data_IF_116103548039
#
_entry.id   IF_116103548039
#
_cell.length_a   1.000
_cell.length_b   1.000
_cell.length_c   1.000
_cell.angle_alpha   90.00
_cell.angle_beta   90.00
_cell.angle_gamma   90.00
#
_symmetry.space_group_name_H-M   'P 1'
#
loop_
_entity.id
_entity.type
_entity.pdbx_description
1 polymer ?
#
# COMPACT_ATOMS: atom_id res chain seq x y z
N UNK A 1 10.06 -6.73 23.08
CA UNK A 1 11.08 -5.69 22.95
C UNK A 1 12.09 -6.01 21.64
N UNK A 2 12.75 -5.07 21.49
CA UNK A 2 13.96 -5.22 20.79
C UNK A 2 14.95 -5.77 21.42
N UNK A 3 15.48 -6.73 20.66
CA UNK A 3 16.97 -6.93 21.53
C UNK A 3 17.76 -5.74 21.76
N UNK A 4 18.60 -5.63 23.10
CA UNK A 4 20.05 -4.98 23.10
C UNK A 4 20.84 -4.75 21.59
N UNK A 5 21.24 -2.98 20.92
CA UNK A 5 21.69 -2.58 19.80
C UNK A 5 21.01 -3.24 18.83
N UNK A 6 18.93 -3.62 18.54
CA UNK A 6 18.64 -3.84 17.49
C UNK A 6 17.19 -2.67 18.00
N UNK A 7 16.96 -2.36 16.73
CA UNK A 7 15.33 -1.71 17.01
C UNK A 7 14.20 -2.67 15.57
N UNK A 8 13.10 -2.29 16.05
CA UNK A 8 12.37 -2.08 14.81
C UNK A 8 12.14 -1.19 13.88
N UNK A 9 11.52 -1.38 12.30
CA UNK A 9 11.96 -0.48 11.85
C UNK A 9 10.56 -0.89 10.98
N UNK A 10 9.55 0.08 12.03
CA UNK A 10 7.92 0.48 11.31
C UNK A 10 7.66 1.21 10.02
N UNK A 11 7.35 0.72 9.00
CA UNK A 11 6.44 1.19 7.98
C UNK A 11 5.47 0.39 7.62
N UNK A 12 4.28 1.42 6.80
CA UNK A 12 2.89 0.78 6.51
C UNK A 12 2.95 0.78 5.12
N UNK A 13 3.87 2.05 4.47
CA UNK A 13 3.83 2.37 2.79
C UNK A 13 5.56 1.95 2.68
N UNK A 14 5.73 1.72 1.07
CA UNK A 14 7.27 1.54 0.21
C UNK A 14 7.03 2.21 -0.98
N UNK A 15 8.16 2.04 -1.27
CA UNK A 15 7.79 2.24 -3.00
C UNK A 15 7.64 1.42 -3.79
N UNK A 16 7.01 -0.13 -3.46
CA UNK A 16 7.14 -1.68 -4.01
C UNK A 16 5.10 -1.59 -4.12
N UNK A 17 4.74 -1.66 -2.89
CA UNK A 17 3.36 -2.09 -2.92
C UNK A 17 3.12 -2.64 -1.32
N UNK A 18 2.15 -3.21 -1.43
CA UNK A 18 0.93 -3.87 -0.38
C UNK A 18 1.94 -5.56 -0.73
N UNK A 19 2.73 -5.86 0.23
CA UNK A 19 3.19 -7.30 0.47
C UNK A 19 2.17 -8.26 0.58
N UNK A 20 1.24 -9.37 0.44
CA UNK A 20 0.62 -10.46 0.95
C UNK A 20 1.38 -10.86 1.35
N UNK A 21 2.36 -11.49 1.08
CA UNK A 21 3.18 -12.72 1.94
C UNK A 21 2.90 -12.76 3.76
N UNK A 22 2.98 -11.52 3.97
CA UNK A 22 2.72 -11.56 5.58
C UNK A 22 1.36 -11.96 6.16
N UNK A 23 -0.06 -11.90 5.05
CA UNK A 23 -0.88 -12.21 5.26
C UNK A 23 -0.80 -13.67 5.09
N UNK A 24 -0.66 -14.48 4.76
CA UNK A 24 -0.25 -15.98 4.45
C UNK A 24 -0.16 -16.72 5.72
N UNK A 25 -1.09 -17.51 6.40
CA UNK A 25 -1.45 -18.06 7.24
C UNK A 25 -2.32 -17.47 8.68
N UNK A 26 -2.54 -16.20 8.29
CA UNK A 26 -3.41 -15.08 8.94
C UNK A 26 -4.85 -14.71 8.53
N UNK A 27 -4.76 -15.27 7.04
CA UNK A 27 -5.84 -14.81 6.50
C UNK A 27 -5.94 -16.21 5.72
N UNK A 28 -7.30 -16.40 5.54
CA UNK A 28 -7.33 -17.59 4.24
C UNK A 28 -7.47 -16.89 3.09
N UNK A 29 -7.48 -18.06 1.85
CA UNK A 29 -7.37 -17.74 0.45
C UNK A 29 -8.43 -16.41 0.04
N UNK A 30 -9.53 -16.79 0.43
CA UNK A 30 -10.71 -16.08 0.56
C UNK A 30 -10.78 -15.05 0.74
N UNK A 31 -10.07 -15.05 2.01
CA UNK A 31 -9.91 -13.35 2.50
C UNK A 31 -8.96 -12.43 1.61
N UNK A 32 -8.13 -13.05 1.67
CA UNK A 32 -7.02 -12.72 0.18
C UNK A 32 -7.31 -12.35 -0.90
N UNK A 33 -8.23 -13.35 -1.77
CA UNK A 33 -9.07 -13.04 -2.66
C UNK A 33 -10.09 -11.48 -2.48
N UNK A 34 -10.69 -11.49 -1.69
CA UNK A 34 -11.38 -10.27 -1.25
C UNK A 34 -10.84 -9.25 -1.12
N UNK A 35 -9.43 -9.22 -0.35
CA UNK A 35 -9.02 -7.87 -0.44
C UNK A 35 -8.62 -7.67 -1.74
N UNK A 36 -7.72 -8.66 -2.15
CA UNK A 36 -6.95 -7.81 -3.41
C UNK A 36 -8.23 -7.74 -4.41
N UNK A 37 -9.39 -8.31 -4.31
CA UNK A 37 -10.36 -7.51 -5.30
C UNK A 37 -11.05 -5.66 -4.97
N UNK A 38 -11.06 -5.88 -3.48
CA UNK A 38 -11.48 -4.60 -3.33
C UNK A 38 -10.21 -3.49 -3.57
N UNK A 39 -9.04 -3.76 -3.56
CA UNK A 39 -8.01 -3.08 -4.03
C UNK A 39 -8.08 -2.40 -5.27
N UNK A 40 -8.31 -3.73 -6.15
CA UNK A 40 -8.70 -3.73 -7.52
C UNK A 40 -9.69 -2.01 -7.81
N UNK A 41 -10.74 -2.42 -7.55
CA UNK A 41 -12.30 -1.83 -7.22
C UNK A 41 -11.47 0.31 -6.71
N UNK A 42 -10.52 -0.10 -6.34
CA UNK A 42 -9.85 1.08 -6.04
C UNK A 42 -8.76 1.60 -6.80
N UNK A 43 -8.92 1.29 -7.65
CA UNK A 43 -7.92 1.34 -8.95
C UNK A 43 -6.53 0.90 -8.65
N UNK A 44 -6.40 -0.06 -8.11
CA UNK A 44 -5.21 -0.83 -7.77
C UNK A 44 -4.95 -1.97 -8.72
N UNK A 45 -3.86 -2.21 -8.62
CA UNK A 45 -2.89 -3.30 -10.07
C UNK A 45 -2.47 -4.39 -9.26
N UNK A 46 -2.30 -6.10 -9.48
CA UNK A 46 -1.79 -6.86 -8.62
C UNK A 46 -0.50 -7.40 -9.63
N UNK A 47 0.36 -7.47 -8.62
CA UNK A 47 1.16 -8.85 -9.50
C UNK A 47 1.35 -10.48 -8.54
N UNK A 48 1.08 -11.69 -9.71
CA UNK A 48 0.63 -12.63 -9.43
C UNK A 48 1.74 -13.57 -9.98
N UNK A 49 2.13 -15.03 -9.53
CA UNK A 49 2.81 -15.73 -9.95
C UNK A 49 2.25 -16.93 -9.91
N UNK A 50 2.19 -18.15 -10.70
CA UNK A 50 1.90 -19.26 -10.80
C UNK A 50 2.53 -20.16 -9.31
N UNK A 51 1.67 -21.07 -8.80
CA UNK A 51 1.98 -22.33 -7.72
C UNK A 51 2.24 -23.24 -8.40
N UNK A 52 3.31 -24.36 -7.42
CA UNK A 52 3.37 -25.44 -7.75
C UNK A 52 2.45 -26.38 -8.86
N UNK A 53 1.38 -26.08 -8.50
CA UNK A 53 -0.01 -26.39 -9.35
C UNK A 53 -0.66 -25.81 -10.44
N UNK A 54 0.35 -24.66 -10.64
CA UNK A 54 -0.21 -23.50 -12.47
C UNK A 54 -1.15 -23.10 -11.26
N UNK A 55 -1.62 -22.25 -10.43
CA UNK A 55 -2.48 -21.69 -10.03
C UNK A 55 -2.25 -20.34 -9.77
N UNK A 56 -3.04 -19.18 -9.99
CA UNK A 56 -2.34 -17.78 -9.57
C UNK A 56 -2.60 -17.43 -8.51
N UNK A 57 -1.03 -16.86 -7.99
CA UNK A 57 -1.16 -16.90 -6.23
C UNK A 57 -0.85 -15.26 -6.16
N UNK A 58 -1.18 -14.51 -5.81
CA UNK A 58 -1.16 -12.78 -5.72
C UNK A 58 -0.09 -13.33 -4.44
N UNK A 59 1.19 -12.02 -5.22
CA UNK A 59 2.07 -11.66 -3.81
C UNK A 59 1.96 -10.07 -3.73
N UNK A 60 1.52 -9.49 -4.49
CA UNK A 60 1.88 -8.08 -4.47
C UNK A 60 0.68 -7.18 -4.71
N UNK A 61 0.06 -6.51 -3.83
CA UNK A 61 -1.25 -5.37 -4.68
C UNK A 61 -0.61 -3.92 -4.77
N UNK A 62 -0.53 -3.47 -6.33
CA UNK A 62 0.67 -2.30 -6.74
C UNK A 62 -0.93 -0.84 -6.19
N UNK A 63 -0.61 -0.30 -5.37
CA UNK A 63 -1.64 0.89 -5.49
C UNK A 63 -0.94 1.73 -3.99
N UNK A 64 -1.23 3.02 -4.24
CA UNK A 64 -0.82 4.31 -3.41
C UNK A 64 -1.47 3.26 -1.80
N UNK A 65 -0.55 3.60 -0.62
CA UNK A 65 -1.56 3.58 0.62
C UNK A 65 -2.79 4.80 0.87
N UNK A 66 -2.41 5.68 0.12
CA UNK A 66 -4.07 6.93 0.30
C UNK A 66 -5.00 6.45 -0.43
N UNK A 67 -4.77 5.91 -1.48
CA UNK A 67 -6.03 5.62 -2.02
C UNK A 67 -6.57 3.78 -2.02
N UNK A 68 -5.53 2.99 -1.44
CA UNK A 68 -6.07 1.62 -0.64
C UNK A 68 -7.01 2.25 0.57
N UNK A 69 -6.90 3.08 1.29
CA UNK A 69 -7.48 3.80 2.36
C UNK A 69 -8.85 4.35 2.16
N UNK A 70 -9.11 4.68 1.04
CA UNK A 70 -10.29 5.69 0.31
C UNK A 70 -11.86 4.46 0.60
N UNK A 71 -11.65 3.26 1.59
CA UNK A 71 -13.08 2.85 1.44
C UNK A 71 -12.79 1.31 2.27
N UNK A 72 -13.81 0.31 2.00
CA UNK A 72 -13.34 -0.91 2.73
C UNK A 72 -14.26 -1.61 1.98
N UNK A 73 -14.49 -3.13 2.00
CA UNK A 73 -14.99 -4.19 1.00
C UNK A 73 -16.62 -3.90 0.76
N UNK A 74 -17.51 -2.97 1.81
CA UNK A 74 -18.67 -1.98 1.16
C UNK A 74 -18.48 -1.14 0.04
N UNK A 75 -17.38 -0.58 0.18
CA UNK A 75 -17.38 0.28 -1.30
C UNK A 75 -16.62 1.82 -0.45
N UNK A 76 -16.40 2.88 -1.35
CA UNK A 76 -15.34 3.95 -1.03
C UNK A 76 -16.50 4.92 -0.30
N UNK A 77 -15.98 5.23 0.64
CA UNK A 77 -17.05 6.49 1.82
C UNK A 77 -15.97 7.57 2.07
N UNK A 78 -16.38 8.23 3.16
CA UNK A 78 -15.95 9.46 3.25
C UNK A 78 -14.96 9.69 4.37
N UNK A 79 -14.07 8.39 5.17
CA UNK A 79 -13.16 8.37 6.23
C UNK A 79 -11.94 8.19 5.47
N UNK A 80 -11.99 8.34 4.57
CA UNK A 80 -10.25 8.16 3.83
C UNK A 80 -9.43 8.90 4.64
N UNK A 81 -8.87 9.87 4.77
CA UNK A 81 -8.44 10.79 5.54
C UNK A 81 -8.16 10.25 7.02
N UNK A 82 -9.14 9.46 7.49
CA UNK A 82 -9.22 9.28 9.19
C UNK A 82 -8.40 8.18 9.28
N UNK A 83 -8.59 7.52 7.69
CA UNK A 83 -8.34 5.52 8.27
C UNK A 83 -6.76 6.12 8.06
N UNK A 84 -6.57 7.10 7.01
CA UNK A 84 -5.23 7.14 6.51
C UNK A 84 -4.36 7.63 7.59
N UNK A 85 -4.80 8.51 8.82
CA UNK A 85 -3.82 9.90 9.88
C UNK A 85 -4.17 8.51 10.92
N UNK A 86 -5.23 7.21 10.99
CA UNK A 86 -5.03 6.02 11.70
C UNK A 86 -4.35 5.22 11.88
N UNK A 87 -3.84 4.70 10.35
CA UNK A 87 -3.02 3.68 9.94
C UNK A 87 -1.37 4.30 10.43
N UNK A 88 -1.39 5.33 10.00
CA UNK A 88 0.04 6.26 10.43
C UNK A 88 0.15 6.35 12.22
N UNK A 89 -0.87 6.65 13.23
CA UNK A 89 -0.84 6.70 14.40
C UNK A 89 -0.63 5.37 14.84
N UNK A 90 -1.32 4.58 14.21
CA UNK A 90 -0.66 3.21 15.23
C UNK A 90 0.76 2.42 14.63
N UNK A 91 0.98 2.84 13.40
CA UNK A 91 2.53 2.75 12.71
C UNK A 91 3.74 3.57 14.07
N UNK A 92 3.40 4.77 14.53
CA UNK A 92 3.59 5.41 15.21
C UNK A 92 3.73 5.19 16.59
N UNK A 93 2.85 4.54 17.09
CA UNK A 93 2.46 4.07 18.75
C UNK A 93 3.09 3.06 18.72
N UNK A 94 3.75 1.94 17.70
CA UNK A 94 4.41 1.11 17.89
C UNK A 94 5.69 1.43 18.07
N UNK A 95 6.31 0.22 19.34
CA UNK A 95 7.70 -0.04 19.53
C UNK A 95 8.91 0.12 18.36
N UNK A 96 9.79 1.12 18.47
CA UNK A 96 10.55 1.76 17.08
C UNK A 96 10.77 2.69 16.36
N UNK A 97 11.32 2.38 15.33
CA UNK A 97 11.76 3.60 14.64
C UNK A 97 10.71 3.60 13.14
N UNK A 98 9.56 4.71 13.22
CA UNK A 98 8.63 4.75 12.09
C UNK A 98 9.30 5.64 10.74
N UNK A 99 9.31 4.88 10.04
CA UNK A 99 9.64 5.43 8.21
C UNK A 99 8.51 5.48 7.70
N UNK A 100 8.15 7.04 7.35
CA UNK A 100 6.83 7.56 6.52
C UNK A 100 7.93 7.47 5.20
N UNK A 101 6.97 6.78 4.25
CA UNK A 101 7.03 6.95 3.18
C UNK A 101 6.80 8.38 2.50
N UNK A 102 7.62 8.87 1.41
CA UNK A 102 7.39 10.26 0.90
C UNK A 102 5.49 10.49 0.90
N UNK A 103 5.17 9.44 -0.35
CA UNK A 103 4.02 9.29 -0.70
C UNK A 103 2.78 9.84 0.49
N UNK A 104 3.50 8.97 1.12
CA UNK A 104 2.50 9.13 2.00
C UNK A 104 2.09 10.19 2.77
N UNK A 105 3.56 10.75 3.21
CA UNK A 105 3.82 12.20 3.58
C UNK A 105 2.47 13.00 3.01
N UNK A 106 3.02 13.03 1.63
CA UNK A 106 1.91 14.21 0.35
C UNK A 106 0.57 13.45 0.17
N UNK A 107 -0.03 12.37 0.74
CA UNK A 107 -1.38 11.55 0.38
C UNK A 107 -1.08 11.62 -0.85
N UNK A 108 -0.47 11.45 -1.52
CA UNK A 108 -0.36 10.52 -3.05
C UNK A 108 -1.29 10.29 -3.56
N UNK A 109 -1.64 10.38 -4.74
CA UNK A 109 -3.14 8.90 -5.29
C UNK A 109 -1.70 8.52 -5.84
N UNK A 110 -2.68 7.04 -6.77
CA UNK A 110 -2.31 6.56 -7.75
C UNK A 110 -2.35 7.09 -8.97
N UNK A 111 -0.85 7.23 -9.53
CA UNK A 111 -0.47 7.71 -10.55
C UNK A 111 -0.45 6.22 -11.80
N UNK A 112 -1.69 6.24 -12.63
CA UNK A 112 -2.40 4.94 -13.53
C UNK A 112 -1.12 5.95 -15.15
N UNK A 113 -1.71 7.35 -15.41
CA UNK A 113 -0.45 7.41 -16.40
C UNK A 113 0.83 7.14 -16.13
N UNK A 114 1.75 7.47 -15.07
CA UNK A 114 3.07 6.51 -15.12
C UNK A 114 3.15 5.21 -15.49
N UNK A 115 1.80 4.17 -14.93
CA UNK A 115 2.00 2.68 -15.21
C UNK A 115 1.73 3.04 -16.50
N UNK A 116 1.06 3.49 -17.10
CA UNK A 116 0.84 3.47 -18.95
C UNK A 116 2.16 3.92 -19.66
N UNK A 117 3.11 5.18 -19.00
CA UNK A 117 3.89 5.29 -19.98
C UNK A 117 5.47 3.86 -19.76
N UNK A 118 5.42 3.15 -18.56
CA UNK A 118 6.14 2.87 -17.86
C UNK A 118 6.31 0.97 -18.21
N UNK A 119 4.65 0.63 -18.60
CA UNK A 119 3.97 -0.51 -18.21
C UNK A 119 4.70 -1.74 -17.29
N UNK A 120 4.96 -0.76 -16.20
CA UNK A 120 5.74 -1.34 -15.02
C UNK A 120 4.34 -1.31 -13.39
N UNK A 121 3.56 -1.89 -13.10
CA UNK A 121 2.52 -1.83 -11.80
C UNK A 121 2.83 -0.95 -10.45
N UNK A 122 4.50 -1.15 -10.42
CA UNK A 122 4.70 -0.36 -9.41
C UNK A 122 5.29 1.11 -9.44
N UNK A 123 5.03 1.40 -10.84
CA UNK A 123 4.70 2.72 -10.76
C UNK A 123 3.55 3.64 -10.86
N UNK A 124 2.83 2.64 -10.48
CA UNK A 124 1.42 3.70 -9.50
C UNK A 124 1.54 4.27 -8.48
N UNK A 125 2.83 3.76 -7.58
CA UNK A 125 3.41 4.57 -6.02
C UNK A 125 4.25 5.14 -6.59
N UNK A 126 5.09 5.27 -7.61
CA UNK A 126 6.00 6.55 -7.67
C UNK A 126 5.97 7.54 -8.53
N UNK A 127 5.10 8.45 -7.88
CA UNK A 127 4.79 9.66 -8.50
C UNK A 127 5.94 10.21 -8.25
N UNK A 128 6.50 10.71 -9.56
CA UNK A 128 7.44 12.45 -9.55
C UNK A 128 7.05 13.55 -9.17
N UNK A 129 6.78 14.38 -7.70
CA UNK A 129 6.40 15.42 -7.52
C UNK A 129 7.17 16.88 -8.55
N UNK A 130 6.83 17.83 -8.90
CA UNK A 130 7.39 18.83 -9.37
C UNK A 130 7.48 20.05 -8.03
N UNK A 131 8.83 20.34 -7.93
CA UNK A 131 9.17 21.16 -6.53
C UNK A 131 8.35 21.99 -6.38
N UNK A 132 8.52 22.88 -7.91
CA UNK A 132 7.31 24.13 -8.16
C UNK A 132 5.99 24.31 -7.75
N UNK A 133 5.55 22.98 -7.83
CA UNK A 133 4.54 22.80 -7.27
C UNK A 133 4.01 22.81 -5.82
N UNK A 134 4.93 21.74 -5.13
CA UNK A 134 4.72 21.65 -3.70
C UNK A 134 4.66 22.88 -3.47
N UNK A 135 5.27 23.68 -3.49
CA UNK A 135 6.10 24.70 -2.67
C UNK A 135 5.05 26.54 -3.14
N UNK A 136 4.11 25.80 -4.12
CA UNK A 136 3.06 27.01 -4.38
C UNK A 136 1.95 26.92 -3.12
N UNK A 137 1.61 26.24 -2.53
CA UNK A 137 0.88 26.18 -1.24
C UNK A 137 0.70 26.98 0.09
#
# INVERSE_FOLDING_TARGET
PARFGTAYFNFIASHDGIGLRPAEGLLSEDEIENLVQTMVNFGGLTSARNDKNGRKKYYEINISLFDALKGTEVGIDEYQIDRFVCAHEIMIGLEGIPGLYIHSLLGTRNNLKKVDNTGQNRSINRHQWNYKKLTKT
#
